data_IF_378984508358
#
_entry.id   IF_378984508358
#
_cell.length_a   1.000
_cell.length_b   1.000
_cell.length_c   1.000
_cell.angle_alpha   90.00
_cell.angle_beta   90.00
_cell.angle_gamma   90.00
#
_symmetry.space_group_name_H-M   'P 1'
#
loop_
_entity.id
_entity.type
_entity.pdbx_description
1 polymer ?
#
# COMPACT_ATOMS: atom_id res chain seq x y z
N UNK A 1 -22.61 3.22 10.64
CA UNK A 1 -21.54 2.80 9.97
C UNK A 1 -22.12 3.18 8.21
N UNK A 2 -21.36 4.30 8.01
CA UNK A 2 -20.89 5.10 6.86
C UNK A 2 -20.30 4.15 6.00
N UNK A 3 -20.86 3.88 4.80
CA UNK A 3 -20.27 3.38 3.88
C UNK A 3 -18.62 4.24 3.45
N UNK A 4 -17.78 3.05 3.38
CA UNK A 4 -16.17 3.55 2.99
C UNK A 4 -16.66 4.69 1.49
N UNK A 5 -16.74 5.13 1.49
CA UNK A 5 -16.42 6.34 0.09
C UNK A 5 -15.63 7.21 0.09
N UNK A 6 -14.65 6.54 -1.11
CA UNK A 6 -13.45 7.27 -1.30
C UNK A 6 -12.54 6.50 -2.49
N UNK A 7 -11.58 7.20 -2.86
CA UNK A 7 -10.72 6.30 -3.63
C UNK A 7 -10.31 5.61 -3.15
N UNK A 8 -9.53 4.20 -4.12
CA UNK A 8 -9.20 2.58 -3.13
C UNK A 8 -7.26 3.38 -4.16
N UNK A 9 -6.62 2.46 -3.14
CA UNK A 9 -5.48 2.01 -3.27
C UNK A 9 -5.74 0.31 -3.49
N UNK A 10 -4.76 0.12 -4.97
CA UNK A 10 -4.75 -1.20 -4.97
C UNK A 10 -3.16 -1.95 -5.21
N UNK A 11 -3.03 -2.78 -4.57
CA UNK A 11 -1.66 -3.05 -4.52
C UNK A 11 -1.34 -4.49 -5.31
N UNK A 12 -0.62 -4.96 -6.02
CA UNK A 12 -0.03 -5.81 -6.80
C UNK A 12 1.33 -6.05 -6.48
N UNK A 13 1.87 -7.54 -6.55
CA UNK A 13 3.46 -8.26 -6.03
C UNK A 13 3.65 -8.72 -8.17
N UNK A 14 5.03 -8.09 -8.26
CA UNK A 14 5.16 -8.59 -9.51
C UNK A 14 7.14 -8.90 -9.21
N UNK A 15 6.75 -9.73 -10.36
CA UNK A 15 8.80 -10.31 -10.60
C UNK A 15 8.90 -9.48 -11.79
N UNK A 16 9.98 -8.48 -11.90
CA UNK A 16 10.52 -7.87 -13.07
C UNK A 16 11.04 -8.44 -14.15
N UNK A 17 11.45 -9.42 -13.54
CA UNK A 17 11.67 -10.36 -15.45
C UNK A 17 10.13 -10.60 -16.32
N UNK A 18 8.81 -10.60 -15.61
CA UNK A 18 7.93 -10.70 -15.76
C UNK A 18 6.95 -9.38 -16.07
N UNK A 19 7.30 -8.17 -15.65
CA UNK A 19 6.65 -7.01 -15.85
C UNK A 19 7.47 -6.32 -15.71
N UNK A 20 7.49 -4.95 -16.34
CA UNK A 20 8.06 -3.74 -16.04
C UNK A 20 6.94 -2.77 -15.36
N UNK A 21 7.96 -1.80 -14.48
CA UNK A 21 6.63 -1.14 -13.81
C UNK A 21 5.88 -0.20 -14.62
N UNK A 22 6.44 0.78 -15.37
CA UNK A 22 5.97 1.18 -16.84
C UNK A 22 4.71 0.60 -17.25
N UNK A 23 4.55 -0.44 -17.29
CA UNK A 23 3.36 -1.29 -17.92
C UNK A 23 1.74 -0.80 -16.90
N UNK A 24 2.23 -0.09 -15.76
CA UNK A 24 0.72 -0.37 -14.80
C UNK A 24 -0.49 0.37 -15.32
N UNK A 25 -0.35 1.37 -16.83
CA UNK A 25 -1.44 1.68 -17.26
C UNK A 25 -2.39 0.20 -17.53
N UNK A 26 -1.81 -1.04 -17.72
CA UNK A 26 -2.75 -1.95 -18.40
C UNK A 26 -3.81 -2.40 -16.81
N UNK A 27 -3.34 -2.28 -15.95
CA UNK A 27 -3.99 -2.36 -14.55
C UNK A 27 -5.28 -1.05 -14.13
N UNK A 28 -4.35 -0.28 -14.84
CA UNK A 28 -5.99 0.70 -14.32
C UNK A 28 -7.65 0.43 -14.81
N UNK A 29 -8.32 0.83 -13.69
CA UNK A 29 -9.70 -0.12 -13.96
C UNK A 29 -9.93 -1.37 -13.62
N UNK A 30 -8.77 -1.86 -13.33
CA UNK A 30 -9.22 -3.26 -13.02
C UNK A 30 -9.71 -3.91 -11.74
N UNK A 31 -10.71 -4.68 -11.28
CA UNK A 31 -11.02 -4.90 -9.86
C UNK A 31 -10.04 -6.06 -9.10
N UNK A 32 -9.37 -7.00 -9.43
CA UNK A 32 -8.90 -8.03 -9.24
C UNK A 32 -7.40 -8.02 -8.79
N UNK A 33 -6.90 -6.67 -7.90
CA UNK A 33 -5.83 -6.47 -6.97
C UNK A 33 -6.05 -7.36 -6.05
N UNK A 34 -4.57 -7.59 -5.71
CA UNK A 34 -4.89 -8.80 -4.65
C UNK A 34 -5.15 -8.14 -3.12
N UNK A 35 -4.84 -7.09 -3.36
CA UNK A 35 -5.17 -6.03 -2.38
C UNK A 35 -5.83 -4.25 -2.88
N UNK A 36 -7.10 -4.25 -2.25
CA UNK A 36 -7.39 -3.08 -2.43
C UNK A 36 -7.95 -2.41 -1.22
N UNK A 37 -7.30 -1.35 -0.66
CA UNK A 37 -7.52 -0.66 0.59
C UNK A 37 -8.50 0.41 0.64
N UNK A 38 -9.35 1.20 1.20
CA UNK A 38 -9.90 2.33 0.90
C UNK A 38 -9.05 3.59 1.61
N UNK A 39 -9.04 4.46 0.62
CA UNK A 39 -8.19 6.22 1.37
C UNK A 39 -8.86 6.25 2.47
N UNK A 40 -9.57 6.43 3.57
CA UNK A 40 -9.90 6.42 4.23
C UNK A 40 -9.26 5.31 5.80
N UNK A 41 -8.74 4.04 5.04
CA UNK A 41 -8.16 3.09 6.00
C UNK A 41 -6.39 3.89 5.40
N UNK A 42 -6.09 3.94 4.78
CA UNK A 42 -4.85 4.47 4.34
C UNK A 42 -4.41 5.54 5.21
N UNK A 43 -5.42 6.57 4.98
CA UNK A 43 -5.25 8.20 5.71
C UNK A 43 -4.50 7.85 7.04
N UNK A 44 -5.26 6.80 7.75
CA UNK A 44 -4.71 6.25 9.56
C UNK A 44 -3.46 5.92 9.51
N UNK A 45 -3.01 5.33 8.59
CA UNK A 45 -1.57 4.92 8.27
C UNK A 45 -0.74 6.15 7.62
N UNK A 46 -1.32 7.05 7.21
CA UNK A 46 -0.67 8.30 6.29
C UNK A 46 0.79 9.09 6.70
N UNK A 47 1.01 9.21 8.32
CA UNK A 47 1.62 9.81 9.03
C UNK A 47 3.25 8.72 9.03
N UNK A 48 2.90 7.21 9.03
CA UNK A 48 4.14 6.55 8.23
C UNK A 48 4.49 6.61 7.07
N UNK A 49 3.73 6.88 6.31
CA UNK A 49 4.55 6.76 4.66
C UNK A 49 5.75 7.64 4.71
N UNK A 50 6.25 8.36 5.04
CA UNK A 50 7.23 9.39 4.90
C UNK A 50 8.57 8.72 5.09
N UNK A 51 8.56 6.85 5.62
CA UNK A 51 9.79 6.45 6.53
C UNK A 51 10.17 5.65 5.66
N UNK A 52 9.47 5.02 4.01
CA UNK A 52 10.35 4.50 2.84
C UNK A 52 10.14 5.02 1.97
N UNK A 53 11.29 5.02 0.69
CA UNK A 53 12.06 5.24 -0.19
C UNK A 53 10.59 4.65 -1.65
N UNK A 54 10.03 5.30 -2.58
CA UNK A 54 9.75 4.80 -3.58
C UNK A 54 10.00 5.61 -4.68
N UNK A 55 9.43 4.80 -6.02
CA UNK A 55 10.06 5.70 -7.35
C UNK A 55 8.29 5.48 -7.94
N UNK A 56 8.09 6.50 -8.48
CA UNK A 56 6.93 6.93 -9.45
C UNK A 56 7.27 6.48 -10.94
N UNK A 57 6.53 5.40 -11.29
CA UNK A 57 7.01 4.77 -12.90
C UNK A 57 6.43 5.81 -14.01
N UNK A 58 5.76 6.45 -13.67
CA UNK A 58 4.88 7.53 -14.24
C UNK A 58 5.79 9.06 -14.75
N UNK A 59 7.12 8.90 -14.22
CA UNK A 59 7.59 10.01 -14.44
C UNK A 59 9.03 9.71 -15.36
N UNK A 60 9.59 10.55 -16.00
CA UNK A 60 10.19 9.84 -16.98
C UNK A 60 11.60 11.40 -17.25
N UNK A 61 12.75 10.90 -16.37
CA UNK A 61 12.74 9.06 -15.58
C UNK A 61 12.38 9.29 -14.48
N UNK A 62 12.44 7.92 -14.19
CA UNK A 62 11.37 7.65 -12.60
C UNK A 62 11.91 8.57 -11.81
N UNK A 63 11.68 9.38 -10.91
CA UNK A 63 12.54 10.50 -9.65
C UNK A 63 11.51 9.25 -8.51
N UNK A 64 12.55 9.22 -7.54
CA UNK A 64 12.52 9.23 -6.06
C UNK A 64 11.64 10.03 -4.98
N UNK A 65 10.85 9.75 -4.51
CA UNK A 65 10.39 10.45 -3.25
C UNK A 65 9.55 9.27 -1.76
N UNK A 66 8.96 9.48 -1.12
CA UNK A 66 8.82 9.01 0.28
C UNK A 66 7.34 8.91 0.44
N UNK A 67 7.07 7.29 0.91
CA UNK A 67 5.88 6.77 0.82
C UNK A 67 5.14 6.48 -0.57
N UNK A 68 3.69 6.86 -0.86
CA UNK A 68 2.61 6.42 -1.52
C UNK A 68 1.98 7.86 -2.31
N UNK A 69 2.16 7.99 -3.25
CA UNK A 69 1.79 8.41 -4.35
C UNK A 69 0.16 8.64 -4.62
N UNK A 70 -0.61 9.17 -3.59
CA UNK A 70 -2.04 9.08 -3.23
C UNK A 70 -2.55 8.97 -4.69
N UNK A 71 -2.86 9.93 -5.98
CA UNK A 71 -3.31 9.92 -6.79
C UNK A 71 -2.36 9.39 -8.40
N UNK A 72 -1.77 8.12 -8.27
CA UNK A 72 -0.73 7.72 -8.86
C UNK A 72 0.07 6.60 -8.37
N UNK A 73 0.77 5.96 -9.42
CA UNK A 73 1.43 4.57 -9.46
C UNK A 73 2.86 5.39 -8.44
N UNK A 74 2.96 3.99 -7.18
CA UNK A 74 4.19 3.90 -6.52
C UNK A 74 4.66 2.46 -6.72
N UNK A 75 6.13 2.78 -6.75
CA UNK A 75 6.90 1.24 -6.79
C UNK A 75 7.88 1.08 -5.89
N UNK A 76 7.28 0.21 -4.89
CA UNK A 76 8.26 0.23 -3.74
C UNK A 76 9.19 -1.76 -3.66
N UNK A 77 10.47 -1.47 -3.14
CA UNK A 77 11.57 -2.29 -3.72
C UNK A 77 12.22 -2.60 -2.37
N UNK A 78 12.98 -3.75 -2.11
CA UNK A 78 13.60 -4.45 -1.28
C UNK A 78 13.97 -3.69 0.07
N UNK A 79 14.92 -3.25 0.69
CA UNK A 79 14.43 -2.71 2.03
C UNK A 79 13.55 -2.02 2.37
N UNK A 80 12.61 -1.05 1.27
CA UNK A 80 11.87 0.10 1.43
C UNK A 80 10.35 -1.04 1.62
N UNK A 81 10.63 -2.12 0.77
CA UNK A 81 9.01 -3.10 0.62
C UNK A 81 9.24 -3.73 2.13
N UNK A 82 10.37 -4.32 2.46
CA UNK A 82 10.16 -4.60 4.15
C UNK A 82 9.71 -3.74 5.36
N UNK A 83 10.65 -2.40 4.78
CA UNK A 83 9.93 -1.62 5.77
C UNK A 83 8.65 -1.05 5.84
N UNK A 84 7.89 -1.11 4.80
CA UNK A 84 6.58 -1.20 4.57
C UNK A 84 5.79 -2.30 5.28
N UNK A 85 6.34 -3.36 4.86
CA UNK A 85 5.86 -5.15 5.74
C UNK A 85 5.90 -4.89 7.42
N UNK A 86 7.04 -3.92 7.86
CA UNK A 86 6.99 -3.95 9.53
C UNK A 86 6.21 -2.71 9.84
N UNK A 87 6.46 -1.57 9.24
CA UNK A 87 5.01 -0.74 9.53
C UNK A 87 3.70 -1.17 9.53
N UNK A 88 3.38 -2.10 8.31
CA UNK A 88 2.17 -2.55 8.34
C UNK A 88 1.90 -3.10 9.52
N UNK A 89 2.59 -4.16 9.84
CA UNK A 89 2.56 -5.21 11.09
C UNK A 89 2.43 -4.66 12.08
N UNK A 90 2.73 -3.21 12.52
CA UNK A 90 2.98 -2.98 13.34
C UNK A 90 1.73 -2.25 14.09
N UNK A 91 1.01 -1.29 12.59
CA UNK A 91 -0.24 -0.59 12.83
C UNK A 91 -1.33 -1.86 13.11
N UNK A 92 -1.29 -3.11 13.02
CA UNK A 92 -2.14 -4.25 12.95
C UNK A 92 -1.95 -4.78 14.94
N UNK A 93 -0.55 -4.20 15.05
CA UNK A 93 -0.17 -4.67 16.80
C UNK A 93 -1.28 -3.54 17.40
N UNK A 94 -0.93 -1.99 17.18
CA UNK A 94 -1.18 -1.27 17.97
C UNK A 94 -3.00 -1.15 17.79
N UNK A 95 -3.36 -1.65 16.60
CA UNK A 95 -5.05 -1.36 16.50
C UNK A 95 -5.50 -2.35 17.53
N UNK A 96 -5.08 -3.31 18.14
CA UNK A 96 -5.52 -4.37 18.42
C UNK A 96 -5.23 -4.11 20.20
N UNK A 97 -4.30 -3.24 20.55
CA UNK A 97 -4.36 -2.94 22.05
C UNK A 97 -4.72 -1.36 22.33
N UNK A 98 -4.79 -0.85 21.28
CA UNK A 98 -5.40 0.85 21.53
C UNK A 98 -7.01 0.65 22.01
N UNK A 99 -7.47 0.78 23.11
CA UNK A 99 -8.96 1.18 23.75
C UNK A 99 -9.03 2.19 23.65
N UNK A 100 -8.93 3.54 22.89
CA UNK A 100 -8.94 4.91 22.39
C UNK A 100 -9.45 4.53 20.52
N UNK A 101 -10.99 4.71 20.05
CA UNK A 101 -11.06 4.21 18.82
C UNK A 101 -9.79 5.43 17.81
N UNK A 102 -9.32 4.78 17.13
CA UNK A 102 -8.27 5.64 16.14
C UNK A 102 -9.37 6.67 15.41
N UNK A 103 -9.60 7.60 16.02
CA UNK A 103 -10.65 8.77 16.22
C UNK A 103 -11.42 8.90 14.65
N UNK A 104 -12.70 9.16 15.09
CA UNK A 104 -13.53 9.08 14.04
C UNK A 104 -13.73 8.48 12.65
N UNK A 105 -13.18 6.94 12.42
CA UNK A 105 -13.42 5.93 11.26
C UNK A 105 -14.01 5.10 11.62
N UNK A 106 -15.64 5.13 11.59
CA UNK A 106 -16.37 3.92 11.88
C UNK A 106 -15.91 2.60 10.95
N UNK A 107 -15.10 2.10 10.88
CA UNK A 107 -14.24 1.00 9.85
C UNK A 107 -14.07 -0.16 11.17
N UNK A 108 -14.70 -1.36 10.74
CA UNK A 108 -14.45 -2.22 11.87
C UNK A 108 -12.90 -2.80 11.82
N UNK A 109 -12.32 -3.15 12.90
CA UNK A 109 -10.90 -3.29 13.54
C UNK A 109 -10.19 -4.89 12.53
N UNK A 110 -11.80 -5.47 12.72
CA UNK A 110 -11.51 -7.08 11.83
C UNK A 110 -10.91 -6.82 10.35
N UNK A 111 -11.75 -5.77 9.81
CA UNK A 111 -11.32 -5.14 8.28
C UNK A 111 -10.07 -4.40 8.37
N UNK A 112 -9.80 -3.55 9.19
CA UNK A 112 -8.44 -2.88 9.45
C UNK A 112 -7.38 -4.00 9.67
N UNK A 113 -7.31 -4.90 10.40
CA UNK A 113 -6.34 -5.80 10.27
C UNK A 113 -6.20 -6.96 9.09
N UNK A 114 -7.32 -7.74 8.52
CA UNK A 114 -7.18 -8.32 7.55
C UNK A 114 -6.68 -7.30 6.25
N UNK A 115 -6.53 -6.13 5.78
CA UNK A 115 -6.55 -5.12 5.28
C UNK A 115 -4.35 -5.28 5.39
N UNK A 116 -3.99 -4.93 6.56
CA UNK A 116 -2.45 -4.23 6.75
C UNK A 116 -1.92 -6.09 6.99
N UNK A 117 -2.64 -6.86 7.23
CA UNK A 117 -1.94 -8.26 6.99
C UNK A 117 -1.46 -8.42 5.82
N UNK A 118 -2.41 -8.17 4.71
CA UNK A 118 -2.29 -8.38 3.28
C UNK A 118 -1.19 -7.56 2.99
N UNK A 119 -0.92 -6.65 3.40
CA UNK A 119 -0.38 -5.20 2.52
C UNK A 119 0.90 -5.81 3.09
N UNK A 120 1.14 -6.58 4.59
CA UNK A 120 2.29 -6.95 5.34
C UNK A 120 2.86 -8.13 4.41
N UNK A 121 1.99 -8.97 4.08
CA UNK A 121 2.64 -9.99 3.29
C UNK A 121 3.34 -9.38 1.93
N UNK A 122 2.51 -8.90 1.21
CA UNK A 122 2.48 -8.34 -0.34
C UNK A 122 4.07 -7.72 -0.40
N UNK A 123 4.04 -6.71 0.91
CA UNK A 123 4.99 -6.02 1.03
C UNK A 123 6.52 -6.75 0.76
N UNK A 124 5.98 -7.86 2.23
CA UNK A 124 7.50 -8.85 1.97
C UNK A 124 7.77 -9.34 0.75
N UNK A 125 6.52 -10.09 0.01
CA UNK A 125 7.31 -10.70 -1.18
C UNK A 125 7.39 -9.70 -2.17
N UNK A 126 7.72 -8.30 -2.31
CA UNK A 126 7.80 -7.48 -2.92
C UNK A 126 9.00 -6.86 -2.46
N UNK A 127 9.87 -6.74 -1.24
CA UNK A 127 10.64 -7.56 -0.88
C UNK A 127 11.64 -8.31 -0.97
N UNK A 128 11.58 -9.16 -1.93
CA UNK A 128 12.02 -10.01 -2.59
C UNK A 128 13.21 -9.72 -3.32
N UNK A 129 14.62 -10.38 -3.81
CA UNK A 129 14.88 -9.88 -4.84
C UNK A 129 14.86 -10.32 -5.84
N UNK A 130 14.48 -9.37 -7.21
CA UNK A 130 14.05 -9.02 -8.55
C UNK A 130 12.24 -8.99 -8.06
N UNK A 131 12.03 -9.32 -7.18
CA UNK A 131 10.20 -8.68 -7.22
C UNK A 131 10.03 -6.87 -7.39
N UNK A 132 8.82 -6.33 -6.99
CA UNK A 132 8.36 -5.22 -6.55
C UNK A 132 6.78 -5.05 -5.91
N UNK A 133 6.61 -3.92 -4.85
CA UNK A 133 5.30 -3.56 -5.05
C UNK A 133 4.54 -2.68 -6.14
N UNK A 134 3.34 -3.32 -6.56
CA UNK A 134 3.00 -2.47 -7.04
C UNK A 134 2.01 -1.61 -6.69
N UNK A 135 1.96 0.15 -6.08
CA UNK A 135 0.60 0.45 -6.09
C UNK A 135 0.39 1.93 -6.74
N UNK A 136 -1.12 1.45 -6.73
CA UNK A 136 -2.28 2.59 -7.56
C UNK A 136 -2.95 3.45 -6.79
N UNK A 137 -2.89 4.19 -6.69
CA UNK A 137 -4.11 5.48 -6.28
C UNK A 137 -4.73 5.82 -7.20
N UNK A 138 -6.41 5.28 -7.06
CA UNK A 138 -7.39 5.50 -7.70
C UNK A 138 -8.93 6.44 -7.57
#
# INVERSE_FOLDING_TARGET
MKPLMGPYHDFWVFDEAQRIPQDYWSLLGRKDAPLRIEDDLLLAFAKTLPEFQTDNPSWNPPKQYQGLNWLGPTVVRGSSALLLAEIASRWCETFDTETEPITSLEVPRSLFRSRFETLAELARQGGEPGCYLLHLGI
#
